data_IF_530235663053
#
_entry.id   IF_530235663053
#
_cell.length_a   1.000
_cell.length_b   1.000
_cell.length_c   1.000
_cell.angle_alpha   90.00
_cell.angle_beta   90.00
_cell.angle_gamma   90.00
#
_symmetry.space_group_name_H-M   'P 1'
#
loop_
_entity.id
_entity.type
_entity.pdbx_description
1 polymer ?
#
# COMPACT_ATOMS: atom_id res chain seq x y z
N UNK A 1 -39.04 8.76 -0.61
CA UNK A 1 -39.27 7.60 -0.82
C UNK A 1 -39.19 6.43 0.55
N UNK A 2 -40.43 5.75 0.67
CA UNK A 2 -40.77 4.48 1.07
C UNK A 2 -39.90 3.92 1.61
N UNK A 3 -39.60 2.81 2.44
CA UNK A 3 -38.76 1.48 2.38
C UNK A 3 -39.57 0.63 1.37
N UNK A 4 -40.61 0.42 0.62
CA UNK A 4 -40.79 -0.65 -0.27
C UNK A 4 -40.75 0.01 -1.50
N UNK A 5 -40.82 1.12 -1.42
CA UNK A 5 -40.06 2.02 -3.07
C UNK A 5 -38.68 1.58 -3.41
N UNK A 6 -37.56 1.51 -2.12
CA UNK A 6 -36.17 1.19 -2.44
C UNK A 6 -36.37 -0.31 -2.78
N UNK A 7 -36.96 -1.00 -1.80
CA UNK A 7 -37.08 -2.47 -2.41
C UNK A 7 -37.13 -2.87 -3.32
N UNK A 8 -38.49 -2.30 -4.20
CA UNK A 8 -38.47 -2.81 -5.49
C UNK A 8 -37.57 -1.91 -6.59
N UNK A 9 -37.37 -1.00 -6.51
CA UNK A 9 -35.97 -0.43 -7.49
C UNK A 9 -34.59 -1.06 -7.78
N UNK A 10 -34.48 -2.14 -6.27
CA UNK A 10 -32.95 -3.26 -6.13
C UNK A 10 -33.31 -3.86 -7.16
N UNK A 11 -34.69 -4.65 -6.70
CA UNK A 11 -34.99 -5.94 -7.47
C UNK A 11 -35.22 -5.62 -9.02
N UNK A 12 -35.73 -4.64 -9.38
CA UNK A 12 -35.68 -4.51 -11.10
C UNK A 12 -34.27 -3.88 -11.48
N UNK A 13 -33.35 -3.29 -10.60
CA UNK A 13 -32.18 -2.86 -11.49
C UNK A 13 -31.13 -4.00 -11.22
N UNK A 14 -31.20 -5.34 -10.47
CA UNK A 14 -30.36 -6.50 -10.49
C UNK A 14 -30.68 -7.57 -11.41
N UNK A 15 -32.55 -7.38 -12.29
CA UNK A 15 -32.58 -7.89 -13.48
C UNK A 15 -32.16 -8.05 -14.67
N UNK A 16 -31.37 -6.45 -14.56
CA UNK A 16 -30.28 -5.73 -15.71
C UNK A 16 -29.29 -6.75 -15.76
N UNK A 17 -28.35 -6.82 -14.86
CA UNK A 17 -27.44 -7.53 -14.54
C UNK A 17 -27.14 -8.54 -14.65
N UNK A 18 -26.39 -8.68 -15.97
CA UNK A 18 -26.11 -10.45 -16.15
C UNK A 18 -24.61 -10.70 -15.83
N UNK A 19 -23.94 -9.90 -15.15
CA UNK A 19 -22.94 -10.51 -15.25
C UNK A 19 -22.70 -10.84 -13.76
N UNK A 20 -22.56 -12.00 -12.99
CA UNK A 20 -22.80 -12.84 -11.89
C UNK A 20 -21.51 -11.98 -10.84
N UNK A 21 -19.98 -12.05 -11.94
CA UNK A 21 -19.34 -11.49 -10.82
C UNK A 21 -19.96 -10.08 -10.14
N UNK A 22 -20.14 -9.28 -10.78
CA UNK A 22 -20.65 -7.74 -10.88
C UNK A 22 -22.36 -8.14 -9.67
N UNK A 23 -23.34 -9.11 -9.88
CA UNK A 23 -24.05 -9.04 -9.00
C UNK A 23 -23.83 -9.25 -7.55
N UNK A 24 -23.01 -10.54 -7.61
CA UNK A 24 -22.33 -10.90 -6.22
C UNK A 24 -21.59 -9.92 -5.48
N UNK A 25 -20.75 -9.19 -6.26
CA UNK A 25 -19.94 -7.54 -5.71
C UNK A 25 -21.09 -6.70 -4.75
N UNK A 26 -22.51 -6.50 -6.05
CA UNK A 26 -23.61 -5.57 -5.66
C UNK A 26 -24.12 -6.31 -4.23
N UNK A 27 -24.67 -7.50 -4.23
CA UNK A 27 -24.92 -8.35 -2.88
C UNK A 27 -24.05 -8.12 -2.06
N UNK A 28 -22.64 -8.08 -1.87
CA UNK A 28 -21.64 -8.15 -0.83
C UNK A 28 -21.82 -6.59 -0.55
N UNK A 29 -21.94 -5.28 -1.39
CA UNK A 29 -21.67 -4.44 -0.50
C UNK A 29 -22.95 -3.25 -0.66
N UNK A 30 -24.33 -4.30 -0.78
CA UNK A 30 -25.92 -3.68 -0.65
C UNK A 30 -26.20 -2.12 -1.63
N UNK A 31 -26.94 -1.59 -0.93
CA UNK A 31 -27.19 -0.10 -1.47
C UNK A 31 -26.32 0.72 -1.68
N UNK A 32 -26.07 0.88 -3.00
CA UNK A 32 -24.77 2.32 -3.13
C UNK A 32 -25.58 3.75 -2.60
N UNK A 33 -24.87 4.11 -1.16
CA UNK A 33 -25.14 5.27 -0.78
C UNK A 33 -24.94 6.39 -1.51
N UNK A 34 -25.66 7.60 -2.33
CA UNK A 34 -25.37 8.74 -2.59
C UNK A 34 -24.67 9.34 -1.65
N UNK A 35 -23.73 10.36 -2.11
CA UNK A 35 -22.96 11.52 -1.12
C UNK A 35 -22.49 12.59 -2.02
N UNK A 36 -22.78 13.04 -1.77
CA UNK A 36 -22.98 14.48 -2.46
C UNK A 36 -22.44 15.72 -1.55
N UNK A 37 -21.32 16.39 -1.63
CA UNK A 37 -20.82 17.92 -0.90
C UNK A 37 -21.90 18.95 -1.18
N UNK A 38 -21.67 19.89 -0.60
CA UNK A 38 -22.70 21.05 -0.31
C UNK A 38 -22.13 21.82 -2.20
N UNK A 39 -20.72 22.54 -2.29
CA UNK A 39 -20.67 22.72 -3.43
C UNK A 39 -21.10 21.88 -4.97
N UNK A 40 -21.03 20.63 -5.10
CA UNK A 40 -21.48 19.93 -6.03
C UNK A 40 -23.08 19.84 -6.02
N UNK A 41 -23.73 19.77 -5.20
CA UNK A 41 -24.53 20.18 -4.75
C UNK A 41 -25.95 21.60 -5.24
N UNK A 42 -24.91 22.76 -5.26
CA UNK A 42 -24.91 23.76 -5.51
C UNK A 42 -24.99 23.85 -7.28
N UNK A 43 -23.71 23.68 -7.28
CA UNK A 43 -23.59 23.52 -9.32
C UNK A 43 -25.01 22.82 -9.59
N UNK A 44 -25.33 21.26 -9.06
CA UNK A 44 -26.02 20.45 -9.76
C UNK A 44 -27.81 21.46 -9.83
N UNK A 45 -28.03 21.96 -8.52
CA UNK A 45 -29.15 22.56 -8.39
C UNK A 45 -29.48 24.15 -9.34
N UNK A 46 -28.39 24.58 -9.77
CA UNK A 46 -28.38 25.48 -10.93
C UNK A 46 -28.84 24.83 -12.01
N UNK A 47 -29.17 23.73 -12.39
CA UNK A 47 -29.44 23.03 -13.75
C UNK A 47 -30.71 22.62 -13.57
N UNK A 48 -31.43 22.81 -14.77
CA UNK A 48 -32.53 22.21 -15.00
C UNK A 48 -32.40 20.71 -15.29
N UNK A 49 -32.55 19.89 -14.54
CA UNK A 49 -32.44 18.22 -14.43
C UNK A 49 -33.37 17.38 -14.93
N UNK A 50 -33.94 16.81 -15.89
CA UNK A 50 -34.90 15.50 -15.80
C UNK A 50 -34.54 14.28 -16.13
N UNK A 51 -35.33 13.53 -14.94
CA UNK A 51 -34.73 12.03 -14.84
C UNK A 51 -35.41 11.13 -16.02
N UNK A 52 -34.88 10.29 -16.11
CA UNK A 52 -35.02 9.79 -17.60
C UNK A 52 -34.85 8.35 -16.79
N UNK A 53 -35.39 7.16 -17.35
CA UNK A 53 -35.15 5.64 -17.00
C UNK A 53 -34.65 4.91 -18.42
N UNK A 54 -33.85 4.02 -18.47
CA UNK A 54 -33.65 2.88 -19.43
C UNK A 54 -33.47 4.08 -21.00
N UNK A 55 -32.35 5.16 -21.01
CA UNK A 55 -31.69 4.86 -22.14
C UNK A 55 -30.85 4.40 -21.92
N UNK A 56 -30.92 4.24 -23.77
CA UNK A 56 -29.77 3.13 -24.35
C UNK A 56 -29.22 4.41 -24.86
N UNK A 57 -27.78 4.47 -24.51
CA UNK A 57 -26.56 5.31 -24.78
C UNK A 57 -26.16 4.97 -26.44
N UNK A 58 -25.53 6.03 -26.70
CA UNK A 58 -24.52 5.32 -28.41
C UNK A 58 -24.07 4.27 -28.12
N UNK A 59 -23.51 3.58 -27.16
CA UNK A 59 -22.53 2.40 -26.83
C UNK A 59 -23.40 1.37 -26.29
N UNK A 60 -24.67 1.54 -26.74
CA UNK A 60 -25.16 0.79 -25.60
C UNK A 60 -25.55 0.15 -24.36
N UNK A 61 -24.70 0.94 -23.58
CA UNK A 61 -25.30 0.76 -22.37
C UNK A 61 -26.25 1.73 -21.76
N UNK A 62 -26.97 0.97 -20.60
CA UNK A 62 -28.43 1.35 -20.24
C UNK A 62 -28.08 2.51 -19.18
N UNK A 63 -28.44 3.89 -19.16
CA UNK A 63 -28.41 5.01 -18.07
C UNK A 63 -30.05 5.10 -17.75
N UNK A 64 -29.76 5.08 -16.18
CA UNK A 64 -31.27 5.53 -15.67
C UNK A 64 -30.72 6.96 -14.64
N UNK A 65 -31.35 8.12 -14.65
CA UNK A 65 -30.95 8.90 -13.50
C UNK A 65 -31.00 10.48 -14.78
N UNK A 66 -30.92 11.58 -13.33
CA UNK A 66 -30.59 12.80 -14.17
C UNK A 66 -30.44 13.06 -15.34
N UNK A 67 -30.71 14.13 -15.87
CA UNK A 67 -30.32 14.37 -17.37
C UNK A 67 -30.15 15.86 -17.65
N UNK A 68 -29.33 16.76 -18.65
CA UNK A 68 -29.03 17.96 -18.87
C UNK A 68 -29.02 18.13 -20.18
N UNK A 69 -29.82 18.37 -21.35
CA UNK A 69 -29.43 18.87 -22.90
C UNK A 69 -29.39 17.32 -22.91
N UNK A 70 -30.23 16.40 -22.98
CA UNK A 70 -29.17 14.97 -23.55
C UNK A 70 -28.06 14.01 -23.06
N UNK A 71 -27.52 14.75 -21.74
CA UNK A 71 -26.34 14.39 -21.60
C UNK A 71 -26.65 13.94 -19.99
N UNK A 72 -25.88 13.06 -19.54
CA UNK A 72 -25.79 12.49 -18.13
C UNK A 72 -25.78 13.73 -16.97
N UNK A 73 -25.87 14.10 -16.16
CA UNK A 73 -26.07 15.21 -15.20
C UNK A 73 -26.69 15.05 -13.98
N UNK A 74 -25.93 14.90 -12.69
CA UNK A 74 -26.85 14.85 -11.86
C UNK A 74 -26.66 13.71 -11.07
N UNK A 75 -27.34 12.72 -10.49
CA UNK A 75 -27.36 11.67 -10.26
C UNK A 75 -28.05 10.19 -10.79
N UNK A 76 -27.14 9.33 -11.11
CA UNK A 76 -27.62 7.96 -12.15
C UNK A 76 -26.95 6.82 -11.96
N UNK A 77 -27.48 6.09 -12.38
CA UNK A 77 -26.94 4.68 -12.66
C UNK A 77 -26.76 4.17 -14.23
N UNK A 78 -25.65 3.75 -14.49
CA UNK A 78 -25.17 3.15 -15.90
C UNK A 78 -24.40 1.39 -15.60
N UNK A 79 -25.40 1.09 -16.50
CA UNK A 79 -24.85 -0.52 -16.84
C UNK A 79 -24.36 -0.82 -18.39
N UNK A 80 -23.06 -1.04 -18.37
CA UNK A 80 -22.80 -1.37 -19.52
C UNK A 80 -22.63 -2.86 -20.22
N UNK A 81 -22.57 -3.01 -21.54
CA UNK A 81 -23.12 -3.72 -22.16
C UNK A 81 -22.16 -5.69 -21.30
N UNK A 82 -20.77 -5.04 -20.92
CA UNK A 82 -20.21 -6.29 -20.31
C UNK A 82 -20.59 -6.66 -18.61
N UNK A 83 -21.36 -5.95 -18.41
CA UNK A 83 -22.47 -6.11 -17.02
C UNK A 83 -21.50 -5.17 -15.99
N UNK A 84 -20.31 -4.46 -16.38
CA UNK A 84 -19.75 -3.48 -15.55
C UNK A 84 -20.99 -2.23 -15.17
N UNK A 85 -21.04 -1.59 -13.76
CA UNK A 85 -22.14 -0.55 -13.39
C UNK A 85 -21.11 0.27 -12.78
N UNK A 86 -22.09 1.68 -12.95
CA UNK A 86 -21.11 2.66 -12.19
C UNK A 86 -22.54 3.10 -11.60
N UNK A 87 -22.79 3.81 -10.40
CA UNK A 87 -23.57 4.50 -9.70
C UNK A 87 -23.12 5.88 -9.08
N UNK A 88 -23.69 6.86 -9.52
CA UNK A 88 -22.86 8.12 -8.26
C UNK A 88 -23.47 9.67 -9.11
N UNK A 89 -22.61 10.48 -9.17
CA UNK A 89 -22.77 11.75 -9.58
C UNK A 89 -21.74 11.82 -10.87
N UNK A 90 -22.98 12.60 -11.73
CA UNK A 90 -22.60 12.97 -13.26
C UNK A 90 -22.75 13.90 -13.67
N UNK A 91 -21.76 14.78 -14.10
CA UNK A 91 -21.42 16.19 -14.63
C UNK A 91 -21.02 16.64 -16.34
N UNK A 92 -22.06 16.89 -17.15
CA UNK A 92 -21.35 16.73 -18.58
C UNK A 92 -21.26 15.48 -19.17
N UNK A 93 -21.59 14.40 -18.84
CA UNK A 93 -21.51 12.86 -19.37
C UNK A 93 -20.40 12.22 -18.66
N UNK A 94 -19.95 12.86 -17.66
CA UNK A 94 -18.33 12.48 -17.33
C UNK A 94 -19.10 11.85 -15.81
N UNK A 95 -18.17 10.92 -15.47
CA UNK A 95 -18.78 10.43 -13.87
C UNK A 95 -17.40 11.28 -12.86
N UNK A 96 -18.14 11.95 -11.90
CA UNK A 96 -17.66 13.22 -11.23
C UNK A 96 -18.51 13.11 -9.67
N UNK A 97 -17.26 13.30 -8.52
CA UNK A 97 -17.85 13.67 -7.43
C UNK A 97 -17.75 12.32 -6.58
N UNK A 98 -18.90 11.87 -5.59
CA UNK A 98 -19.15 10.58 -5.39
C UNK A 98 -19.83 9.27 -6.07
N UNK A 99 -18.82 8.34 -6.35
CA UNK A 99 -19.40 7.15 -7.59
C UNK A 99 -18.93 5.88 -6.61
N UNK A 100 -19.58 5.02 -7.07
CA UNK A 100 -19.08 3.42 -6.90
C UNK A 100 -19.19 2.99 -8.50
N UNK A 101 -18.38 1.95 -8.52
CA UNK A 101 -17.94 1.58 -10.07
C UNK A 101 -17.75 0.03 -9.71
N UNK A 102 -18.58 -1.16 -10.05
CA UNK A 102 -18.20 -2.27 -10.07
C UNK A 102 -17.84 -2.55 -11.51
N UNK A 103 -16.99 -3.11 -11.92
CA UNK A 103 -15.85 -4.04 -13.37
C UNK A 103 -16.38 -5.01 -13.60
N UNK A 104 -16.33 -5.46 -14.50
CA UNK A 104 -17.16 -6.90 -15.42
C UNK A 104 -16.03 -8.01 -14.57
N UNK A 105 -15.27 -7.84 -13.88
CA UNK A 105 -14.13 -8.79 -13.60
C UNK A 105 -14.94 -8.78 -11.89
N UNK A 106 -16.01 -8.04 -11.71
CA UNK A 106 -16.12 -7.98 -9.88
C UNK A 106 -15.35 -7.29 -9.04
N UNK A 107 -14.43 -6.15 -9.47
CA UNK A 107 -13.42 -5.68 -9.11
C UNK A 107 -14.42 -4.45 -8.61
N UNK A 108 -14.38 -3.78 -7.66
CA UNK A 108 -15.30 -2.53 -7.18
C UNK A 108 -14.28 -1.34 -6.62
N UNK A 109 -14.55 -0.09 -7.31
CA UNK A 109 -13.99 1.09 -6.70
C UNK A 109 -15.42 1.79 -5.80
N UNK A 110 -14.81 2.86 -5.06
CA UNK A 110 -16.04 3.76 -4.58
C UNK A 110 -15.38 4.66 -3.86
N UNK A 111 -16.11 5.55 -4.75
CA UNK A 111 -14.56 6.77 -4.06
C UNK A 111 -14.84 8.47 -5.23
N UNK A 112 -14.23 9.03 -4.95
CA UNK A 112 -14.51 10.67 -5.85
C UNK A 112 -13.44 10.26 -7.08
N UNK A 113 -14.62 10.91 -8.39
CA UNK A 113 -14.36 10.80 -9.39
C UNK A 113 -13.98 12.34 -9.93
N UNK A 114 -13.04 12.44 -10.77
CA UNK A 114 -12.90 13.73 -11.64
C UNK A 114 -13.03 13.28 -12.83
N UNK A 115 -13.43 14.18 -13.91
CA UNK A 115 -13.45 13.53 -15.19
C UNK A 115 -13.59 12.23 -15.40
N UNK A 116 -14.34 11.37 -15.18
CA UNK A 116 -14.40 9.69 -15.16
C UNK A 116 -13.08 9.42 -14.65
N UNK A 117 -12.56 10.04 -14.33
CA UNK A 117 -11.21 8.91 -13.18
C UNK A 117 -11.22 9.33 -11.51
N UNK A 118 -10.95 8.03 -11.22
CA UNK A 118 -11.06 7.79 -9.62
C UNK A 118 -9.34 8.96 -9.13
N UNK A 119 -10.01 9.80 -8.35
CA UNK A 119 -9.28 10.93 -7.75
C UNK A 119 -9.85 11.01 -6.03
N UNK A 120 -8.82 11.91 -5.26
CA UNK A 120 -9.71 11.98 -3.69
C UNK A 120 -9.13 10.77 -3.31
N UNK A 121 -10.24 11.02 -2.44
CA UNK A 121 -10.72 10.03 -1.26
C UNK A 121 -11.09 8.45 -2.17
N UNK A 122 -11.06 7.47 -1.97
CA UNK A 122 -11.21 6.07 -2.09
C UNK A 122 -11.33 4.94 -1.64
N UNK A 123 -12.08 3.95 -2.27
CA UNK A 123 -11.62 2.47 -1.61
C UNK A 123 -11.87 1.36 -2.88
N UNK A 124 -11.08 0.65 -3.10
CA UNK A 124 -11.14 -0.40 -4.21
C UNK A 124 -10.90 -1.64 -3.35
N UNK A 125 -11.55 -2.69 -3.94
CA UNK A 125 -11.91 -3.59 -3.45
C UNK A 125 -11.60 -5.33 -4.50
N UNK A 126 -10.49 -5.43 -4.54
CA UNK A 126 -10.42 -6.75 -5.69
C UNK A 126 -11.18 -8.05 -5.41
N UNK A 127 -11.93 -8.72 -6.36
CA UNK A 127 -12.02 -10.36 -5.75
C UNK A 127 -11.32 -10.87 -5.25
N UNK A 128 -10.28 -11.25 -5.12
CA UNK A 128 -8.76 -12.16 -4.49
C UNK A 128 -9.30 -11.00 -3.26
N UNK A 129 -9.63 -10.34 -2.62
CA UNK A 129 -9.63 -10.02 -1.14
C UNK A 129 -8.57 -8.68 -0.84
N UNK A 130 -8.13 -8.67 -2.11
CA UNK A 130 -7.43 -7.42 -1.65
C UNK A 130 -8.26 -6.05 -1.65
N UNK A 131 -7.70 -5.17 -0.54
CA UNK A 131 -8.60 -3.73 -0.38
C UNK A 131 -7.44 -2.67 -0.50
N UNK A 132 -7.47 -1.81 -0.84
CA UNK A 132 -6.70 -0.53 -0.94
C UNK A 132 -7.93 0.47 -0.32
N UNK A 133 -7.16 1.58 0.42
CA UNK A 133 -8.33 2.92 0.98
C UNK A 133 -7.18 3.59 0.96
N UNK A 134 -7.08 4.83 0.43
CA UNK A 134 -6.62 5.68 0.33
C UNK A 134 -6.50 7.05 -0.82
N UNK A 135 -5.75 7.65 -0.81
CA UNK A 135 -5.97 8.88 -2.17
C UNK A 135 -5.44 8.47 -3.46
N UNK A 136 -6.29 9.12 -4.32
CA UNK A 136 -6.28 8.64 -5.81
C UNK A 136 -6.35 10.40 -6.96
N UNK A 137 -5.22 9.85 -7.31
CA UNK A 137 -5.30 10.85 -8.72
C UNK A 137 -4.93 10.20 -10.09
N UNK A 138 -6.14 10.94 -11.01
CA UNK A 138 -6.04 10.53 -12.37
C UNK A 138 -5.80 8.65 -12.84
N UNK A 139 -6.63 7.94 -11.71
CA UNK A 139 -6.69 6.44 -11.76
C UNK A 139 -5.71 5.72 -11.20
N UNK A 140 -5.01 6.39 -10.24
CA UNK A 140 -3.59 5.97 -9.53
C UNK A 140 -3.70 6.17 -8.36
N UNK A 141 -3.09 5.63 -7.11
CA UNK A 141 -2.25 5.60 -6.28
C UNK A 141 -1.62 6.90 -5.53
N UNK A 142 -1.86 7.71 -4.91
CA UNK A 142 -1.13 8.71 -5.15
C UNK A 142 -1.62 9.57 -4.06
N UNK A 143 -0.22 9.73 -3.15
CA UNK A 143 -0.80 10.24 -1.62
C UNK A 143 -0.67 9.41 -0.85
N UNK A 144 -1.71 9.27 0.46
CA UNK A 144 -2.01 8.50 1.97
C UNK A 144 -2.68 7.03 1.69
N UNK A 145 -2.45 5.96 1.82
CA UNK A 145 -3.13 4.80 1.78
C UNK A 145 -2.84 3.69 2.51
N UNK A 146 -3.86 2.68 2.46
CA UNK A 146 -3.66 1.56 3.29
C UNK A 146 -4.14 0.51 2.23
N UNK A 147 -3.07 -0.22 2.14
CA UNK A 147 -3.59 -1.65 1.06
C UNK A 147 -3.17 -2.48 2.35
N UNK A 148 -4.36 -3.95 2.00
CA UNK A 148 -4.73 -5.24 2.71
C UNK A 148 -4.59 -6.45 1.74
N UNK A 149 -3.57 -7.44 2.06
CA UNK A 149 -3.69 -8.12 1.11
C UNK A 149 -4.58 -9.41 1.62
N UNK A 150 -5.09 -10.67 1.07
CA UNK A 150 -5.45 -11.72 1.35
C UNK A 150 -4.94 -12.54 2.79
N UNK A 151 -3.49 -12.41 2.07
CA UNK A 151 -2.43 -13.42 2.69
C UNK A 151 -2.07 -12.85 4.10
N UNK A 152 -3.12 -11.69 4.63
CA UNK A 152 -2.63 -10.89 5.91
C UNK A 152 -1.56 -9.83 5.89
N UNK A 153 -0.92 -9.69 4.70
CA UNK A 153 -0.13 -8.51 4.49
C UNK A 153 -0.35 -7.33 4.58
N UNK A 154 0.34 -6.12 5.14
CA UNK A 154 -0.35 -4.48 4.80
C UNK A 154 0.52 -4.11 4.67
N UNK A 155 0.46 -2.59 4.14
CA UNK A 155 1.09 -1.65 3.80
C UNK A 155 0.00 -0.36 4.24
N UNK A 156 0.77 0.77 5.13
CA UNK A 156 0.29 1.67 4.83
C UNK A 156 1.31 3.03 5.14
N UNK A 157 1.29 4.24 4.23
CA UNK A 157 2.10 4.77 3.71
C UNK A 157 1.89 5.49 2.52
N UNK A 158 2.81 6.27 1.93
CA UNK A 158 2.73 7.02 1.11
C UNK A 158 2.60 6.29 -0.55
N UNK A 159 2.07 6.87 -1.21
CA UNK A 159 1.93 6.47 -2.67
C UNK A 159 2.22 7.33 -4.06
N UNK A 160 2.48 7.39 -4.83
CA UNK A 160 2.68 8.51 -5.91
C UNK A 160 3.04 7.30 -7.33
N UNK A 161 1.91 7.47 -8.56
CA UNK A 161 1.55 7.22 -9.68
C UNK A 161 1.47 5.80 -9.45
N UNK A 162 0.81 5.06 -8.11
CA UNK A 162 0.38 3.52 -7.96
C UNK A 162 2.02 2.96 -7.64
N UNK A 163 3.14 3.42 -6.95
CA UNK A 163 4.03 2.82 -6.68
C UNK A 163 4.00 3.35 -4.84
N UNK A 164 4.57 2.38 -4.03
CA UNK A 164 5.12 2.78 -2.30
C UNK A 164 6.53 3.60 -2.52
N UNK A 165 6.09 4.98 -2.12
CA UNK A 165 7.06 5.96 -2.64
C UNK A 165 7.06 6.72 -0.85
N UNK A 166 8.33 7.40 -0.64
CA UNK A 166 8.53 7.75 0.72
C UNK A 166 8.40 7.22 1.94
N UNK A 167 7.87 7.87 3.12
CA UNK A 167 7.49 6.89 4.37
C UNK A 167 6.71 5.67 4.50
N UNK A 168 6.85 4.74 4.54
CA UNK A 168 5.46 4.04 5.09
C UNK A 168 6.27 2.94 5.98
N UNK A 169 5.30 1.83 6.29
CA UNK A 169 5.03 0.85 7.12
C UNK A 169 4.34 -0.63 6.61
N UNK A 170 5.48 -1.66 6.57
CA UNK A 170 5.24 -3.04 6.08
C UNK A 170 4.65 -3.70 7.16
N UNK A 171 3.67 -4.34 7.13
CA UNK A 171 3.53 -5.57 8.65
C UNK A 171 3.06 -6.76 7.41
N UNK A 172 4.01 -7.60 7.70
CA UNK A 172 3.77 -9.40 6.62
C UNK A 172 2.81 -10.03 7.91
N UNK A 173 2.35 -11.14 6.85
CA UNK A 173 1.49 -12.20 8.09
C UNK A 173 2.14 -12.78 8.53
N UNK A 174 3.56 -12.76 9.03
CA UNK A 174 4.22 -13.42 10.11
C UNK A 174 4.14 -12.87 11.44
N UNK A 175 4.06 -11.85 11.13
CA UNK A 175 4.49 -11.03 12.22
C UNK A 175 5.83 -9.65 12.13
N UNK A 176 6.27 -9.93 11.37
CA UNK A 176 7.37 -9.00 11.12
C UNK A 176 7.23 -7.73 10.75
N UNK A 177 7.97 -6.54 10.78
CA UNK A 177 7.49 -5.16 10.26
C UNK A 177 8.71 -4.53 10.39
N UNK A 178 8.03 -3.32 9.10
CA UNK A 178 9.35 -2.38 8.18
C UNK A 178 8.28 -1.29 8.23
N UNK A 179 9.34 -0.33 8.87
CA UNK A 179 9.04 1.23 9.16
C UNK A 179 10.09 1.81 8.63
N UNK A 180 9.99 2.30 7.42
CA UNK A 180 10.92 3.44 6.83
C UNK A 180 11.00 3.84 5.29
N UNK A 181 11.60 4.02 4.82
CA UNK A 181 11.35 4.51 3.53
C UNK A 181 11.31 3.42 2.06
N UNK A 182 10.32 3.85 1.58
CA UNK A 182 9.92 3.20 -0.19
C UNK A 182 10.57 3.87 -1.26
N UNK A 183 11.20 3.63 -2.16
CA UNK A 183 11.38 4.17 -3.21
C UNK A 183 10.51 3.61 -4.68
N UNK A 184 9.86 3.72 -5.39
CA UNK A 184 9.18 2.96 -6.25
C UNK A 184 9.01 0.92 -6.11
N UNK A 185 8.16 0.67 -4.71
CA UNK A 185 7.93 -0.23 -4.08
C UNK A 185 9.25 -1.07 -3.78
N UNK A 186 10.26 -0.16 -3.71
CA UNK A 186 11.51 -1.48 -3.15
C UNK A 186 11.80 -0.32 -1.33
N UNK A 187 11.89 -1.42 -0.67
CA UNK A 187 12.61 -0.88 1.08
C UNK A 187 13.97 0.04 -0.06
N UNK A 188 13.92 1.07 0.52
CA UNK A 188 15.50 2.06 0.36
C UNK A 188 15.30 3.13 0.97
N UNK A 189 16.93 3.67 1.67
CA UNK A 189 16.51 4.84 2.42
C UNK A 189 16.89 4.24 3.82
N UNK A 190 16.50 4.90 5.16
CA UNK A 190 16.32 4.52 6.53
C UNK A 190 15.31 3.72 6.86
N UNK A 191 15.30 2.56 7.46
CA UNK A 191 14.07 2.14 8.36
C UNK A 191 14.36 1.24 9.02
N UNK A 192 13.55 0.41 10.24
CA UNK A 192 13.56 -0.10 11.22
C UNK A 192 12.76 -1.34 10.61
N UNK A 193 13.72 -2.73 10.40
CA UNK A 193 12.74 -3.70 10.15
C UNK A 193 12.71 -4.79 12.13
N UNK A 194 11.67 -5.16 12.06
CA UNK A 194 11.37 -6.47 13.34
C UNK A 194 11.00 -7.54 12.86
N UNK A 195 11.54 -8.65 13.05
CA UNK A 195 11.46 -9.68 12.59
C UNK A 195 10.49 -10.14 13.69
N UNK A 196 9.43 -11.31 13.32
CA UNK A 196 8.60 -11.65 14.02
C UNK A 196 9.56 -12.59 15.50
N UNK A 197 10.33 -13.59 15.06
CA UNK A 197 11.09 -13.87 16.24
C UNK A 197 12.03 -12.77 17.06
N UNK A 198 11.44 -11.78 17.14
CA UNK A 198 12.04 -10.35 17.95
C UNK A 198 13.35 -10.08 17.70
N UNK A 199 14.39 -10.13 16.84
CA UNK A 199 15.26 -9.68 15.90
C UNK A 199 15.22 -8.33 15.30
N UNK A 200 16.22 -7.47 15.48
CA UNK A 200 15.90 -5.69 15.22
C UNK A 200 17.02 -5.36 14.30
N UNK A 201 16.69 -4.96 12.99
CA UNK A 201 17.88 -4.41 12.71
C UNK A 201 17.16 -2.90 12.09
N UNK A 202 18.04 -1.67 12.09
CA UNK A 202 18.15 -0.41 11.97
C UNK A 202 19.36 0.35 11.07
N UNK A 203 19.01 0.91 9.77
CA UNK A 203 19.92 1.26 9.36
C UNK A 203 19.25 1.40 7.67
N UNK A 204 20.43 1.25 7.20
CA UNK A 204 20.84 1.87 5.39
C UNK A 204 19.96 0.59 4.91
N UNK A 205 18.94 0.95 3.49
CA UNK A 205 18.33 0.18 2.93
C UNK A 205 18.44 0.25 1.47
N UNK A 206 18.82 -0.36 0.67
CA UNK A 206 18.84 -0.80 -0.69
C UNK A 206 18.27 -1.51 -1.38
N UNK A 207 17.33 -1.74 -2.21
CA UNK A 207 16.60 -2.65 -2.95
C UNK A 207 16.35 -3.87 -2.34
N UNK A 208 15.21 -3.49 -1.10
CA UNK A 208 15.08 -4.73 -0.07
C UNK A 208 16.30 -5.46 0.68
N UNK A 209 17.59 -4.81 0.76
CA UNK A 209 18.40 -5.51 0.97
C UNK A 209 19.25 -4.05 2.10
N UNK A 210 19.93 -5.01 3.18
CA UNK A 210 20.18 -4.42 4.33
C UNK A 210 21.64 -4.03 3.67
N UNK A 211 21.84 -2.31 3.11
CA UNK A 211 23.24 -1.86 2.67
C UNK A 211 23.52 -0.77 2.46
N UNK A 212 24.36 -0.58 3.28
CA UNK A 212 25.16 0.98 4.17
C UNK A 212 25.38 0.36 5.83
N UNK A 213 25.26 1.83 6.52
CA UNK A 213 25.15 1.76 7.84
C UNK A 213 24.39 0.97 8.97
N UNK A 214 24.20 0.75 10.27
CA UNK A 214 23.06 -0.17 10.43
C UNK A 214 23.14 -1.09 11.38
N UNK A 215 22.33 -0.98 12.76
CA UNK A 215 22.63 -2.07 13.90
C UNK A 215 21.77 -3.41 13.64
N UNK A 216 21.82 -4.05 14.18
CA UNK A 216 21.55 -5.68 13.91
C UNK A 216 21.53 -5.75 15.12
N UNK A 217 20.57 -6.47 15.95
CA UNK A 217 20.33 -6.83 17.52
C UNK A 217 19.50 -7.99 17.18
N UNK A 218 20.07 -9.45 17.91
CA UNK A 218 20.08 -10.68 17.92
C UNK A 218 18.84 -10.85 19.14
N UNK A 219 18.17 -11.53 19.33
CA UNK A 219 17.66 -12.16 20.24
C UNK A 219 18.08 -11.98 22.12
N UNK A 220 19.41 -12.82 21.41
CA UNK A 220 20.23 -12.78 22.74
C UNK A 220 21.07 -11.65 22.83
N UNK A 221 20.29 -10.68 22.64
CA UNK A 221 21.39 -9.22 23.48
C UNK A 221 22.90 -9.02 22.64
N UNK A 222 23.28 -10.33 21.45
CA UNK A 222 24.53 -9.65 20.82
C UNK A 222 23.85 -8.56 19.95
N UNK A 223 24.95 -7.78 19.25
CA UNK A 223 24.45 -6.65 18.25
C UNK A 223 25.64 -6.87 17.56
N UNK A 224 25.39 -6.56 16.33
CA UNK A 224 26.82 -6.22 15.21
C UNK A 224 25.93 -3.94 14.92
N UNK A 225 26.74 -3.07 15.45
CA UNK A 225 27.18 -2.10 14.58
C UNK A 225 28.24 -1.63 13.12
N UNK A 226 27.64 -1.57 11.59
CA UNK A 226 28.95 -1.17 10.87
C UNK A 226 28.23 -1.71 9.79
N UNK A 227 28.93 -1.50 8.73
CA UNK A 227 28.38 -1.58 7.33
C UNK A 227 28.16 -2.27 6.53
N UNK A 228 27.06 -2.80 5.95
CA UNK A 228 26.28 -4.04 5.10
C UNK A 228 26.70 -3.67 3.50
N UNK A 229 26.74 -5.02 3.23
CA UNK A 229 26.44 -5.16 1.52
C UNK A 229 25.79 -5.96 1.38
N UNK A 230 24.49 -6.05 0.67
CA UNK A 230 23.71 -7.26 -0.22
C UNK A 230 23.56 -8.38 1.22
N UNK A 231 22.97 -7.55 2.07
CA UNK A 231 22.98 -8.00 2.94
C UNK A 231 23.87 -8.88 4.29
N UNK A 232 25.23 -8.73 3.79
CA UNK A 232 26.91 -9.05 4.59
C UNK A 232 26.84 -8.20 5.40
N UNK A 233 27.39 -8.07 6.37
CA UNK A 233 28.11 -7.39 7.26
C UNK A 233 29.87 -7.12 6.24
N UNK A 234 29.93 -6.10 6.12
CA UNK A 234 30.81 -5.40 4.85
C UNK A 234 31.75 -4.39 5.64
N UNK A 235 33.11 -4.48 5.27
CA UNK A 235 33.98 -3.20 6.51
C UNK A 235 34.33 -2.99 7.73
N UNK A 236 34.30 -1.80 7.93
CA UNK A 236 34.43 -1.88 9.49
C UNK A 236 33.18 -1.86 10.04
N UNK A 237 33.13 -2.73 11.41
CA UNK A 237 32.10 -2.75 12.32
C UNK A 237 32.56 -3.54 13.56
N UNK A 238 31.27 -3.46 14.75
CA UNK A 238 31.40 -3.26 16.06
C UNK A 238 30.51 -4.39 16.01
N UNK A 239 31.24 -5.86 16.91
CA UNK A 239 30.26 -7.01 17.41
C UNK A 239 30.34 -6.76 18.57
N UNK A 240 29.17 -7.01 19.56
CA UNK A 240 28.89 -6.82 20.86
C UNK A 240 28.39 -8.28 21.05
N UNK A 241 29.10 -8.69 22.28
CA UNK A 241 28.29 -10.01 22.94
C UNK A 241 27.72 -9.38 23.74
N UNK A 242 26.34 -10.29 24.80
CA UNK A 242 25.79 -10.03 26.25
C UNK A 242 26.36 -9.95 27.02
N UNK A 243 28.25 -10.49 27.33
CA UNK A 243 28.54 -10.82 28.63
C UNK A 243 29.37 -9.59 28.56
N UNK A 244 29.80 -8.74 27.43
CA UNK A 244 30.26 -7.13 27.57
C UNK A 244 31.52 -7.13 26.42
N UNK A 245 31.66 -8.60 25.68
CA UNK A 245 32.72 -8.91 25.15
C UNK A 245 32.35 -7.79 24.20
N UNK A 246 33.33 -7.51 22.89
CA UNK A 246 33.14 -7.11 21.46
C UNK A 246 34.29 -7.45 20.64
N UNK A 247 34.29 -7.40 19.17
CA UNK A 247 35.26 -6.95 18.10
C UNK A 247 35.09 -5.91 17.64
N UNK A 248 36.05 -5.06 17.20
CA UNK A 248 35.66 -4.33 16.33
C UNK A 248 36.86 -4.27 15.31
N UNK A 249 36.68 -4.43 13.67
CA UNK A 249 37.38 -4.64 12.78
C UNK A 249 37.03 -4.77 11.57
N UNK A 250 38.05 -5.14 10.65
CA UNK A 250 37.21 -5.66 9.25
C UNK A 250 36.61 -6.49 9.38
N UNK A 251 35.59 -6.57 8.22
CA UNK A 251 34.21 -7.74 7.81
C UNK A 251 34.12 -7.65 6.47
N UNK A 252 34.48 -9.01 6.07
CA UNK A 252 34.33 -9.31 4.40
C UNK A 252 33.01 -10.65 4.72
N UNK A 253 32.07 -10.48 3.60
CA UNK A 253 31.15 -11.53 3.24
C UNK A 253 30.50 -12.04 4.19
N UNK A 254 29.91 -11.15 5.34
CA UNK A 254 29.77 -11.70 6.83
C UNK A 254 30.56 -12.36 7.80
N UNK A 255 31.92 -12.59 7.54
CA UNK A 255 32.56 -12.61 8.14
C UNK A 255 34.01 -11.96 9.26
N UNK A 256 34.45 -11.93 10.25
CA UNK A 256 36.15 -10.82 10.61
C UNK A 256 36.60 -11.33 9.22
N UNK A 257 37.62 -10.15 9.03
CA UNK A 257 38.36 -10.38 8.07
C UNK A 257 39.42 -9.18 8.65
N UNK A 258 40.61 -9.22 8.01
CA UNK A 258 41.93 -7.96 8.22
C UNK A 258 41.81 -7.64 9.89
N UNK A 259 42.40 -6.50 10.11
CA UNK A 259 42.75 -6.35 11.14
C UNK A 259 41.81 -5.73 12.28
N UNK A 260 41.78 -6.54 13.79
CA UNK A 260 40.47 -6.15 14.88
C UNK A 260 41.48 -6.18 15.89
N UNK A 261 39.94 -5.96 16.78
CA UNK A 261 40.51 -5.81 18.14
C UNK A 261 39.72 -6.26 18.68
N UNK A 262 39.71 -7.65 19.57
CA UNK A 262 39.11 -7.72 20.53
C UNK A 262 38.99 -7.49 22.21
N UNK A 263 37.85 -6.86 22.28
CA UNK A 263 37.73 -6.43 23.85
C UNK A 263 37.18 -7.72 24.97
N UNK A 264 37.99 -7.79 25.50
CA UNK A 264 37.26 -8.90 26.88
C UNK A 264 36.18 -8.43 28.03
N UNK A 265 35.53 -8.96 28.11
CA UNK A 265 34.80 -8.88 29.29
C UNK A 265 35.23 -7.53 30.69
N UNK A 266 36.21 -7.56 30.72
CA UNK A 266 37.10 -6.83 31.60
C UNK A 266 37.65 -5.74 30.78
N UNK A 267 37.31 -5.22 29.40
CA UNK A 267 38.06 -4.13 28.69
C UNK A 267 39.46 -4.36 28.16
N UNK A 268 39.72 -5.62 28.11
CA UNK A 268 41.68 -5.87 27.50
C UNK A 268 41.29 -5.66 26.60
N UNK A 269 42.14 -5.19 25.72
CA UNK A 269 42.45 -4.83 23.82
C UNK A 269 42.80 -5.93 23.51
N UNK A 270 42.85 -6.78 22.72
CA UNK A 270 43.98 -7.45 22.04
C UNK A 270 43.91 -7.51 20.65
N UNK A 271 44.93 -6.54 20.04
CA UNK A 271 44.64 -6.52 18.20
C UNK A 271 45.42 -8.01 17.78
N UNK A 272 44.62 -7.94 16.63
CA UNK A 272 45.40 -9.71 16.01
C UNK A 272 44.59 -9.60 14.23
N UNK A 273 44.87 -10.27 13.97
CA UNK A 273 44.32 -10.73 12.01
C UNK A 273 42.91 -11.64 12.04
N UNK A 274 42.50 -11.09 11.02
CA UNK A 274 41.21 -12.20 10.99
C UNK A 274 41.14 -12.54 9.27
N UNK A 275 40.92 -13.89 9.04
CA UNK A 275 40.75 -14.25 7.78
C UNK A 275 39.26 -14.97 7.82
N UNK A 276 38.25 -15.18 7.10
CA UNK A 276 37.56 -15.86 6.74
C UNK A 276 36.63 -16.24 8.21
N UNK A 277 36.97 -15.56 9.08
CA UNK A 277 36.20 -15.59 10.22
C UNK A 277 36.96 -15.91 11.26
N UNK A 278 38.49 -16.77 11.19
CA UNK A 278 39.04 -17.20 12.20
C UNK A 278 40.22 -16.53 11.88
N UNK A 279 40.73 -16.07 13.74
CA UNK A 279 41.99 -15.68 13.48
C UNK A 279 43.50 -16.31 13.19
N UNK A 280 44.17 -15.55 12.69
CA UNK A 280 45.31 -15.90 11.91
C UNK A 280 46.49 -15.84 13.07
N UNK A 281 46.68 -14.60 13.60
CA UNK A 281 47.70 -14.14 14.17
C UNK A 281 47.11 -12.83 15.56
N UNK A 282 47.87 -12.71 16.54
CA UNK A 282 47.92 -11.75 17.18
C UNK A 282 48.82 -10.76 16.94
N UNK A 283 48.89 -9.41 16.87
CA UNK A 283 49.59 -8.43 16.50
C UNK A 283 50.24 -8.36 18.66
N UNK A 284 51.40 -7.69 18.67
CA UNK A 284 52.10 -7.83 19.85
C UNK A 284 51.68 -6.32 20.53
N UNK A 285 51.45 -5.87 21.76
CA UNK A 285 51.47 -4.91 22.17
C UNK A 285 52.95 -3.88 21.53
N UNK A 286 52.26 -2.93 21.21
CA UNK A 286 53.08 -1.56 21.07
C UNK A 286 53.68 -0.70 22.10
N UNK A 287 54.66 -1.58 23.24
CA UNK A 287 55.13 -0.91 24.54
C UNK A 287 55.00 0.17 24.73
#
# INVERSE_FOLDING_TARGET
MTELAKSSYWTEMEQKITNELVLKTQRRFGQFEHKINDVIQQIIDSYELSYKSDVIMDNGAIYSGEMRNNQRCGRGTQIWKDGSIYEGTWLDGQAFGFGRQIHSDGDMYQGNWNENKSSGYGEYYHQNGAVYKGEWSEDKQDGKGMEKWPNGNQYIGFYKQGQKEGKGRYIWSDGSEYNGDFCQNDIQGQGIYKWSDGRIYEGQWKYNKMDGYGTYIWTDGRKYIGNYKEDKKQGYGKFVWPDGRSFEGLWENGKQHGEGVFITENGQRKKGVWCEGIRTKWLEEEQ
#
